data_IF_247421213148
#
_entry.id   IF_247421213148
#
_cell.length_a   1.000
_cell.length_b   1.000
_cell.length_c   1.000
_cell.angle_alpha   90.00
_cell.angle_beta   90.00
_cell.angle_gamma   90.00
#
_symmetry.space_group_name_H-M   'P 1'
#
loop_
_entity.id
_entity.type
_entity.pdbx_description
1 polymer ?
2 water ?
#
# COMPACT_ATOMS: atom_id res chain seq x y z
N UNK A 1 -25.65 11.21 4.18
CA UNK A 1 -24.60 12.22 4.27
C UNK A 1 -23.73 12.23 3.01
N UNK A 2 -23.35 13.42 2.57
CA UNK A 2 -22.31 13.56 1.56
C UNK A 2 -21.20 14.44 2.13
N UNK A 3 -20.18 14.64 1.30
CA UNK A 3 -18.97 15.30 1.73
C UNK A 3 -18.40 16.01 0.51
N UNK A 4 -17.70 17.10 0.75
CA UNK A 4 -17.02 17.78 -0.34
C UNK A 4 -15.74 17.03 -0.66
N UNK A 5 -15.50 16.81 -1.95
CA UNK A 5 -14.23 16.31 -2.43
C UNK A 5 -13.54 17.47 -3.13
N UNK A 6 -12.42 17.91 -2.58
CA UNK A 6 -11.61 18.95 -3.16
C UNK A 6 -10.39 18.30 -3.81
N UNK A 7 -10.22 18.51 -5.09
CA UNK A 7 -9.11 17.94 -5.85
C UNK A 7 -8.22 19.10 -6.28
N UNK A 8 -6.95 19.04 -5.88
CA UNK A 8 -6.05 20.17 -6.01
C UNK A 8 -4.74 19.74 -6.63
N UNK A 9 -4.26 20.54 -7.55
CA UNK A 9 -2.89 20.44 -8.00
C UNK A 9 -2.19 21.68 -7.44
N UNK A 10 -1.24 21.46 -6.53
CA UNK A 10 -0.62 22.57 -5.83
C UNK A 10 0.45 23.26 -6.66
N UNK A 11 1.05 22.57 -7.62
CA UNK A 11 2.32 23.07 -8.11
C UNK A 11 2.78 22.40 -9.39
N UNK A 12 2.05 21.42 -9.84
CA UNK A 12 2.63 20.72 -10.96
C UNK A 12 2.20 21.38 -12.27
N UNK A 13 3.13 21.69 -13.15
CA UNK A 13 2.74 22.26 -14.44
C UNK A 13 2.06 21.20 -15.30
N UNK A 14 1.33 21.67 -16.29
CA UNK A 14 0.73 20.76 -17.22
C UNK A 14 -0.62 20.31 -16.71
N UNK A 15 -1.08 19.23 -17.32
CA UNK A 15 -2.45 18.80 -17.10
C UNK A 15 -2.47 17.71 -16.05
N UNK A 16 -3.39 17.83 -15.11
CA UNK A 16 -3.66 16.81 -14.12
C UNK A 16 -5.15 16.51 -14.15
N UNK A 17 -5.47 15.25 -14.33
CA UNK A 17 -6.84 14.79 -14.19
C UNK A 17 -6.93 13.89 -12.96
N UNK A 18 -8.03 14.00 -12.25
CA UNK A 18 -8.35 13.08 -11.19
C UNK A 18 -9.43 12.13 -11.67
N UNK A 19 -9.41 10.91 -11.14
CA UNK A 19 -10.54 10.00 -11.24
C UNK A 19 -10.96 9.64 -9.83
N UNK A 20 -12.26 9.49 -9.63
CA UNK A 20 -12.77 9.01 -8.37
C UNK A 20 -13.57 7.76 -8.69
N UNK A 21 -13.10 6.62 -8.21
CA UNK A 21 -13.78 5.36 -8.41
C UNK A 21 -14.10 4.77 -7.05
N UNK A 22 -15.15 3.95 -7.02
CA UNK A 22 -15.48 3.24 -5.80
C UNK A 22 -16.73 2.42 -6.02
N UNK A 23 -17.22 1.86 -4.93
CA UNK A 23 -18.45 1.08 -4.94
C UNK A 23 -19.51 1.84 -4.19
N UNK A 24 -20.67 2.02 -4.82
CA UNK A 24 -21.73 2.76 -4.17
C UNK A 24 -22.25 1.97 -2.98
N UNK A 25 -22.42 2.66 -1.85
CA UNK A 25 -22.87 2.02 -0.63
C UNK A 25 -24.22 1.36 -0.87
N UNK A 26 -24.30 0.06 -0.55
CA UNK A 26 -25.53 -0.68 -0.72
C UNK A 26 -25.55 -1.49 -2.00
N UNK A 27 -25.61 -0.79 -3.12
CA UNK A 27 -25.71 -1.47 -4.41
C UNK A 27 -24.46 -2.24 -4.75
N UNK A 28 -23.34 -1.95 -4.08
CA UNK A 28 -22.01 -2.50 -4.39
C UNK A 28 -21.55 -2.18 -5.81
N UNK A 29 -22.27 -1.32 -6.52
CA UNK A 29 -21.98 -1.11 -7.93
C UNK A 29 -20.84 -0.12 -8.08
N UNK A 30 -19.89 -0.48 -8.93
CA UNK A 30 -18.85 0.46 -9.34
C UNK A 30 -19.45 1.79 -9.72
N UNK A 31 -18.90 2.85 -9.15
CA UNK A 31 -19.27 4.19 -9.54
C UNK A 31 -18.00 4.98 -9.82
N UNK A 32 -18.13 5.98 -10.67
CA UNK A 32 -17.07 6.93 -10.92
C UNK A 32 -17.66 8.32 -10.78
N UNK A 33 -16.95 9.20 -10.09
CA UNK A 33 -17.37 10.58 -10.09
C UNK A 33 -17.03 11.18 -11.43
N UNK A 34 -17.88 12.04 -11.93
CA UNK A 34 -17.66 12.62 -13.24
C UNK A 34 -17.21 14.06 -13.10
N UNK A 35 -16.50 14.58 -14.10
CA UNK A 35 -16.12 16.01 -14.06
C UNK A 35 -17.29 16.92 -13.80
N UNK A 36 -18.49 16.60 -14.28
CA UNK A 36 -19.65 17.46 -14.05
C UNK A 36 -20.23 17.33 -12.64
N UNK A 37 -19.59 16.56 -11.76
CA UNK A 37 -20.08 16.37 -10.41
C UNK A 37 -21.04 15.22 -10.22
N UNK A 38 -21.59 14.68 -11.31
CA UNK A 38 -22.51 13.56 -11.19
C UNK A 38 -21.75 12.26 -11.10
N UNK A 39 -22.47 11.20 -10.77
CA UNK A 39 -21.91 9.86 -10.68
C UNK A 39 -22.17 9.13 -11.99
N UNK A 40 -21.16 8.41 -12.45
CA UNK A 40 -21.32 7.46 -13.54
C UNK A 40 -21.29 6.07 -12.94
N UNK A 41 -22.40 5.36 -13.08
CA UNK A 41 -22.51 3.96 -12.64
C UNK A 41 -22.47 3.08 -13.87
N UNK A 42 -21.32 2.51 -14.24
CA UNK A 42 -21.26 1.74 -15.48
C UNK A 42 -22.21 0.56 -15.46
N UNK A 43 -22.83 0.30 -16.60
CA UNK A 43 -23.49 -0.98 -16.75
C UNK A 43 -22.46 -2.03 -17.12
N UNK A 44 -22.83 -3.28 -16.91
CA UNK A 44 -21.95 -4.36 -17.36
C UNK A 44 -21.78 -4.26 -18.86
N UNK A 45 -20.55 -4.35 -19.36
CA UNK A 45 -20.32 -4.23 -20.80
C UNK A 45 -20.59 -5.55 -21.51
N UNK A 46 -20.81 -5.44 -22.81
CA UNK A 46 -20.99 -6.62 -23.63
C UNK A 46 -19.74 -7.41 -23.89
N UNK A 47 -18.57 -6.88 -23.52
CA UNK A 47 -17.33 -7.55 -23.84
C UNK A 47 -16.30 -7.16 -22.78
N UNK A 48 -15.29 -7.98 -22.55
CA UNK A 48 -14.22 -7.59 -21.64
C UNK A 48 -13.41 -6.45 -22.23
N UNK A 49 -12.64 -5.81 -21.36
CA UNK A 49 -11.74 -4.75 -21.80
C UNK A 49 -12.49 -3.68 -22.58
N UNK A 50 -13.72 -3.43 -22.20
CA UNK A 50 -14.50 -2.39 -22.85
C UNK A 50 -14.06 -1.03 -22.32
N UNK A 51 -13.60 -0.13 -23.17
CA UNK A 51 -13.22 1.21 -22.68
C UNK A 51 -14.37 1.84 -21.94
N UNK A 52 -14.03 2.55 -20.86
CA UNK A 52 -15.03 3.25 -20.09
C UNK A 52 -15.87 4.15 -21.00
N UNK A 53 -17.19 3.93 -21.09
CA UNK A 53 -18.00 4.67 -22.07
C UNK A 53 -18.08 6.14 -21.80
N UNK A 54 -17.81 6.57 -20.57
CA UNK A 54 -17.91 7.97 -20.20
C UNK A 54 -16.52 8.42 -19.77
N UNK A 55 -16.13 9.62 -20.19
CA UNK A 55 -14.85 10.18 -19.75
C UNK A 55 -15.05 10.67 -18.33
N UNK A 56 -14.53 9.92 -17.37
CA UNK A 56 -14.67 10.30 -15.98
C UNK A 56 -13.44 11.03 -15.46
N UNK A 57 -12.53 11.39 -16.35
CA UNK A 57 -11.40 12.23 -15.97
C UNK A 57 -11.90 13.56 -15.47
N UNK A 58 -11.44 13.95 -14.27
CA UNK A 58 -11.83 15.22 -13.68
C UNK A 58 -10.63 16.13 -13.86
N UNK A 59 -10.67 17.05 -14.82
CA UNK A 59 -9.55 17.97 -15.01
C UNK A 59 -9.36 18.84 -13.78
N UNK A 60 -8.13 18.85 -13.29
CA UNK A 60 -7.80 19.73 -12.18
C UNK A 60 -7.49 21.12 -12.70
N UNK A 61 -7.86 22.13 -11.93
CA UNK A 61 -7.38 23.47 -12.19
C UNK A 61 -5.85 23.48 -12.24
N UNK A 62 -5.27 24.49 -12.88
CA UNK A 62 -3.83 24.56 -12.97
C UNK A 62 -3.18 24.61 -11.61
N UNK A 63 -1.89 24.28 -11.59
CA UNK A 63 -1.06 24.36 -10.40
C UNK A 63 -1.35 25.62 -9.60
N UNK A 64 -1.76 25.44 -8.35
CA UNK A 64 -2.05 26.57 -7.48
C UNK A 64 -3.33 27.32 -7.77
N UNK A 65 -4.09 26.92 -8.78
CA UNK A 65 -5.33 27.65 -9.06
C UNK A 65 -6.46 27.31 -8.11
N UNK A 66 -6.25 26.37 -7.19
CA UNK A 66 -7.30 26.02 -6.27
C UNK A 66 -7.93 24.68 -6.62
N UNK A 67 -8.81 24.20 -5.75
CA UNK A 67 -9.37 22.87 -5.95
C UNK A 67 -10.59 22.86 -6.87
N UNK A 68 -10.70 21.76 -7.60
CA UNK A 68 -11.99 21.32 -8.10
C UNK A 68 -12.76 20.73 -6.92
N UNK A 69 -13.91 21.31 -6.62
CA UNK A 69 -14.74 20.89 -5.50
C UNK A 69 -15.99 20.24 -6.07
N UNK A 70 -16.23 18.99 -5.67
CA UNK A 70 -17.46 18.31 -6.03
C UNK A 70 -18.05 17.66 -4.80
N UNK A 71 -19.31 17.26 -4.92
CA UNK A 71 -19.98 16.56 -3.85
C UNK A 71 -19.59 15.09 -3.94
N UNK A 72 -18.93 14.60 -2.90
CA UNK A 72 -18.52 13.21 -2.86
C UNK A 72 -19.66 12.39 -2.30
N UNK A 73 -20.27 11.50 -3.07
CA UNK A 73 -21.25 10.58 -2.49
C UNK A 73 -20.54 9.49 -1.73
N UNK A 74 -21.30 8.83 -0.87
CA UNK A 74 -20.73 7.74 -0.11
C UNK A 74 -20.42 6.58 -1.04
N UNK A 75 -19.26 5.98 -0.82
CA UNK A 75 -18.78 4.87 -1.62
C UNK A 75 -17.67 4.22 -0.86
N UNK A 76 -17.39 2.97 -1.18
CA UNK A 76 -16.39 2.22 -0.45
C UNK A 76 -15.43 1.58 -1.43
N UNK A 77 -14.28 1.16 -0.92
CA UNK A 77 -13.25 0.60 -1.75
C UNK A 77 -12.90 1.61 -2.82
N UNK A 78 -12.98 2.87 -2.45
CA UNK A 78 -12.90 3.98 -3.37
C UNK A 78 -11.45 4.43 -3.56
N UNK A 79 -11.21 5.08 -4.69
CA UNK A 79 -9.90 5.59 -4.99
C UNK A 79 -10.05 6.98 -5.57
N UNK A 80 -9.07 7.82 -5.27
CA UNK A 80 -8.85 9.03 -6.05
C UNK A 80 -7.59 8.80 -6.83
N UNK A 81 -7.70 8.80 -8.16
CA UNK A 81 -6.55 8.70 -9.03
C UNK A 81 -6.14 10.09 -9.46
N UNK A 82 -4.88 10.23 -9.75
CA UNK A 82 -4.38 11.41 -10.45
C UNK A 82 -3.53 10.90 -11.58
N UNK A 83 -3.54 11.65 -12.67
CA UNK A 83 -2.71 11.34 -13.82
C UNK A 83 -2.24 12.65 -14.40
N UNK A 84 -0.96 12.70 -14.76
CA UNK A 84 -0.39 13.88 -15.36
C UNK A 84 -0.40 13.73 -16.86
N UNK A 85 -0.67 14.85 -17.54
CA UNK A 85 -0.55 14.93 -19.00
C UNK A 85 -1.63 14.09 -19.67
N UNK A 86 -1.51 12.77 -19.57
CA UNK A 86 -2.48 11.90 -20.20
C UNK A 86 -3.74 11.79 -19.35
N UNK A 87 -4.70 11.05 -19.87
CA UNK A 87 -5.79 10.54 -19.06
C UNK A 87 -5.50 9.07 -18.77
N UNK A 88 -6.27 8.51 -17.85
CA UNK A 88 -6.12 7.09 -17.58
C UNK A 88 -7.15 6.33 -18.40
N UNK A 89 -6.74 5.18 -18.93
CA UNK A 89 -7.66 4.30 -19.62
C UNK A 89 -8.24 3.33 -18.58
N UNK A 90 -9.48 3.56 -18.22
CA UNK A 90 -10.25 2.59 -17.46
C UNK A 90 -11.04 1.74 -18.43
N UNK A 91 -11.23 0.47 -18.06
CA UNK A 91 -12.03 -0.40 -18.88
C UNK A 91 -13.11 -1.01 -18.01
N UNK A 92 -14.04 -1.68 -18.67
CA UNK A 92 -15.10 -2.43 -18.01
C UNK A 92 -14.99 -3.86 -18.48
N UNK A 93 -15.05 -4.79 -17.54
CA UNK A 93 -15.28 -6.17 -17.84
C UNK A 93 -16.70 -6.52 -17.43
N UNK A 94 -17.27 -7.60 -17.95
CA UNK A 94 -18.63 -7.97 -17.56
C UNK A 94 -18.76 -8.01 -16.05
N UNK A 95 -19.87 -7.49 -15.55
CA UNK A 95 -20.06 -7.40 -14.12
C UNK A 95 -21.12 -6.41 -13.72
N UNK A 96 -20.87 -5.11 -13.89
CA UNK A 96 -19.61 -4.54 -14.40
C UNK A 96 -18.47 -4.66 -13.40
N UNK A 97 -17.28 -4.94 -13.91
CA UNK A 97 -16.06 -4.96 -13.11
C UNK A 97 -15.13 -3.91 -13.68
N UNK A 98 -14.88 -2.84 -12.92
CA UNK A 98 -13.98 -1.80 -13.38
C UNK A 98 -12.58 -2.37 -13.53
N UNK A 99 -12.00 -2.22 -14.72
CA UNK A 99 -10.61 -2.59 -14.95
C UNK A 99 -9.78 -1.39 -14.55
N UNK A 100 -9.09 -1.50 -13.47
CA UNK A 100 -8.32 -0.40 -12.90
C UNK A 100 -6.90 -0.43 -13.45
N UNK A 101 -6.32 0.74 -13.70
CA UNK A 101 -4.93 0.78 -14.16
C UNK A 101 -4.07 -0.07 -13.26
N UNK A 102 -3.28 -0.95 -13.87
CA UNK A 102 -2.47 -1.92 -13.15
C UNK A 102 -1.05 -1.38 -13.12
N UNK A 103 -0.68 -0.74 -12.00
CA UNK A 103 0.59 -0.02 -11.92
C UNK A 103 1.80 -0.94 -12.06
N UNK A 104 1.67 -2.23 -11.75
CA UNK A 104 2.79 -3.17 -11.79
C UNK A 104 2.70 -4.12 -12.96
N UNK A 105 1.86 -3.81 -13.94
CA UNK A 105 1.71 -4.68 -15.10
C UNK A 105 2.22 -3.93 -16.32
N UNK A 106 3.35 -4.31 -16.90
CA UNK A 106 3.94 -3.51 -17.98
C UNK A 106 3.09 -3.46 -19.24
N UNK A 107 2.24 -4.47 -19.47
CA UNK A 107 1.31 -4.43 -20.60
C UNK A 107 0.18 -3.44 -20.38
N UNK A 108 0.03 -2.90 -19.19
CA UNK A 108 -1.12 -2.06 -18.89
C UNK A 108 -1.07 -0.77 -19.72
N UNK A 109 -2.20 -0.36 -20.30
CA UNK A 109 -2.22 0.86 -21.11
C UNK A 109 -1.70 2.08 -20.40
N UNK A 110 -1.82 2.12 -19.08
CA UNK A 110 -1.39 3.27 -18.31
C UNK A 110 0.00 3.09 -17.72
N UNK A 111 0.64 1.96 -17.99
CA UNK A 111 1.91 1.65 -17.32
C UNK A 111 2.95 2.72 -17.57
N UNK A 112 3.02 3.21 -18.80
CA UNK A 112 3.90 4.29 -19.14
C UNK A 112 3.44 5.66 -18.71
N UNK A 113 2.30 5.76 -18.05
CA UNK A 113 1.80 7.07 -17.67
C UNK A 113 2.17 7.39 -16.23
N UNK A 114 2.21 8.70 -15.95
CA UNK A 114 2.49 9.21 -14.63
C UNK A 114 1.18 9.32 -13.88
N UNK A 115 0.87 8.29 -13.09
CA UNK A 115 -0.37 8.33 -12.33
C UNK A 115 -0.14 7.74 -10.95
N UNK A 116 -1.10 8.01 -10.10
CA UNK A 116 -1.06 7.60 -8.71
C UNK A 116 -2.49 7.47 -8.26
N UNK A 117 -2.65 6.92 -7.07
CA UNK A 117 -3.98 6.93 -6.48
C UNK A 117 -3.80 6.84 -4.98
N UNK A 118 -4.82 7.30 -4.28
CA UNK A 118 -4.99 6.98 -2.89
C UNK A 118 -6.34 6.30 -2.74
N UNK A 119 -6.61 5.82 -1.54
CA UNK A 119 -7.81 5.01 -1.32
C UNK A 119 -8.64 5.67 -0.24
N UNK A 120 -9.93 5.44 -0.32
CA UNK A 120 -10.78 5.98 0.72
C UNK A 120 -12.07 5.20 0.73
N UNK A 121 -12.78 5.34 1.83
CA UNK A 121 -14.12 4.83 1.97
C UNK A 121 -14.90 5.91 2.67
N UNK A 122 -16.12 6.12 2.20
CA UNK A 122 -16.99 7.14 2.77
C UNK A 122 -18.33 6.45 2.96
N UNK A 123 -18.69 6.20 4.21
CA UNK A 123 -19.93 5.53 4.58
C UNK A 123 -20.59 6.41 5.64
N UNK A 124 -21.74 6.06 6.23
CA UNK A 124 -22.33 6.97 7.24
C UNK A 124 -21.54 7.04 8.53
N UNK A 125 -20.65 6.07 8.78
CA UNK A 125 -19.81 6.10 9.97
C UNK A 125 -18.68 7.13 9.84
N UNK A 126 -17.97 7.11 8.72
CA UNK A 126 -16.80 7.95 8.57
C UNK A 126 -16.42 8.06 7.10
N UNK A 127 -15.58 9.03 6.81
CA UNK A 127 -14.71 8.98 5.66
C UNK A 127 -13.35 8.54 6.16
N UNK A 128 -12.85 7.43 5.65
CA UNK A 128 -11.52 6.95 5.96
C UNK A 128 -10.73 7.01 4.68
N UNK A 129 -9.60 7.70 4.70
CA UNK A 129 -8.74 7.78 3.54
C UNK A 129 -7.36 7.28 3.93
N UNK A 130 -6.58 6.90 2.93
CA UNK A 130 -5.31 6.29 3.23
C UNK A 130 -4.32 6.56 2.10
N UNK A 131 -3.21 7.18 2.46
CA UNK A 131 -2.02 7.15 1.61
C UNK A 131 -1.22 5.94 2.06
N UNK A 132 -1.03 4.99 1.16
CA UNK A 132 -0.25 3.81 1.49
C UNK A 132 0.83 3.62 0.45
N UNK A 133 2.00 3.21 0.92
CA UNK A 133 3.09 2.83 0.04
C UNK A 133 3.38 1.36 0.13
N UNK A 134 2.35 0.58 0.47
CA UNK A 134 2.53 -0.87 0.50
C UNK A 134 2.84 -1.39 -0.89
N UNK A 135 2.21 -0.81 -1.91
CA UNK A 135 2.30 -1.33 -3.26
C UNK A 135 3.19 -0.52 -4.17
N UNK A 136 3.12 0.80 -4.07
CA UNK A 136 3.92 1.60 -4.98
C UNK A 136 4.09 2.99 -4.41
N UNK A 137 5.11 3.66 -4.91
CA UNK A 137 5.29 5.08 -4.79
C UNK A 137 5.36 5.61 -6.21
N UNK A 138 4.94 6.83 -6.40
CA UNK A 138 4.85 7.34 -7.76
C UNK A 138 5.49 8.71 -7.85
N UNK A 139 5.75 9.10 -9.10
CA UNK A 139 6.13 10.45 -9.46
C UNK A 139 5.00 11.43 -9.28
N UNK A 140 3.85 11.00 -8.76
CA UNK A 140 2.70 11.89 -8.61
C UNK A 140 2.17 11.79 -7.19
N UNK A 141 3.00 12.11 -6.20
CA UNK A 141 2.63 11.85 -4.81
C UNK A 141 1.38 12.60 -4.41
N UNK A 142 0.51 11.91 -3.68
CA UNK A 142 -0.74 12.44 -3.20
C UNK A 142 -0.61 12.76 -1.74
N UNK A 143 -1.15 13.91 -1.34
CA UNK A 143 -1.36 14.25 0.05
C UNK A 143 -2.83 14.52 0.25
N UNK A 144 -3.31 14.44 1.47
CA UNK A 144 -4.72 14.66 1.67
C UNK A 144 -4.94 15.39 2.98
N UNK A 145 -6.10 16.04 3.03
CA UNK A 145 -6.58 16.71 4.22
C UNK A 145 -8.04 16.36 4.35
N UNK A 146 -8.42 15.85 5.51
CA UNK A 146 -9.80 15.54 5.81
C UNK A 146 -10.26 16.50 6.88
N UNK A 147 -11.23 17.34 6.53
CA UNK A 147 -11.83 18.28 7.47
C UNK A 147 -13.22 17.76 7.83
N UNK A 148 -13.46 17.59 9.12
CA UNK A 148 -14.76 17.21 9.62
C UNK A 148 -14.84 17.64 11.06
N UNK A 149 -15.06 16.68 11.97
CA UNK A 149 -14.95 16.98 13.38
C UNK A 149 -13.59 17.60 13.70
N UNK A 150 -12.53 17.06 13.11
CA UNK A 150 -11.19 17.60 13.24
C UNK A 150 -10.61 17.79 11.85
N UNK A 151 -9.43 18.37 11.79
CA UNK A 151 -8.67 18.45 10.55
C UNK A 151 -7.59 17.38 10.60
N UNK A 152 -7.57 16.52 9.60
CA UNK A 152 -6.58 15.47 9.50
C UNK A 152 -5.84 15.67 8.20
N UNK A 153 -4.51 15.67 8.28
CA UNK A 153 -3.66 15.85 7.12
C UNK A 153 -2.75 14.64 7.01
N UNK A 154 -2.53 14.18 5.80
CA UNK A 154 -1.52 13.18 5.53
C UNK A 154 -0.56 13.81 4.55
N UNK A 155 0.68 13.95 4.98
CA UNK A 155 1.69 14.54 4.14
C UNK A 155 2.02 13.60 2.99
N UNK A 156 2.23 14.14 1.79
CA UNK A 156 2.57 13.30 0.64
C UNK A 156 4.02 12.87 0.67
N UNK A 157 4.33 11.95 -0.22
CA UNK A 157 5.72 11.80 -0.61
C UNK A 157 6.24 13.18 -1.01
N UNK A 158 7.42 13.57 -0.55
CA UNK A 158 7.96 14.86 -0.97
C UNK A 158 8.27 14.82 -2.45
N UNK A 159 8.27 16.01 -3.04
CA UNK A 159 8.74 16.15 -4.40
C UNK A 159 10.04 15.39 -4.59
N UNK A 160 10.08 14.54 -5.60
CA UNK A 160 11.27 13.79 -5.92
C UNK A 160 11.44 12.49 -5.15
N UNK A 161 10.49 12.14 -4.29
CA UNK A 161 10.66 10.93 -3.48
C UNK A 161 10.86 9.71 -4.36
N UNK A 162 10.04 9.58 -5.41
CA UNK A 162 10.09 8.36 -6.22
C UNK A 162 11.47 8.20 -6.84
N UNK A 163 12.09 9.31 -7.21
CA UNK A 163 13.43 9.24 -7.78
C UNK A 163 14.44 8.78 -6.74
N UNK A 164 14.39 9.39 -5.56
CA UNK A 164 15.25 8.95 -4.45
C UNK A 164 15.03 7.47 -4.17
N UNK A 165 13.76 7.08 -4.06
CA UNK A 165 13.43 5.69 -3.76
C UNK A 165 13.98 4.79 -4.86
N UNK A 166 13.75 5.17 -6.12
CA UNK A 166 14.30 4.42 -7.23
C UNK A 166 15.82 4.36 -7.12
N UNK A 167 16.44 5.50 -6.87
CA UNK A 167 17.90 5.53 -6.77
C UNK A 167 18.40 4.71 -5.58
N UNK A 168 17.76 4.86 -4.42
CA UNK A 168 18.18 4.05 -3.26
C UNK A 168 18.05 2.57 -3.56
N UNK A 169 16.93 2.17 -4.16
CA UNK A 169 16.72 0.75 -4.41
C UNK A 169 17.69 0.25 -5.48
N UNK A 170 17.96 1.07 -6.49
CA UNK A 170 18.97 0.70 -7.47
C UNK A 170 20.34 0.57 -6.80
N UNK A 171 20.69 1.54 -5.94
CA UNK A 171 21.89 1.42 -5.14
C UNK A 171 21.88 0.13 -4.32
N UNK A 172 20.74 -0.17 -3.70
CA UNK A 172 20.62 -1.42 -2.97
C UNK A 172 20.90 -2.60 -3.88
N UNK A 173 20.26 -2.61 -5.06
CA UNK A 173 20.46 -3.70 -6.02
C UNK A 173 21.92 -3.83 -6.44
N UNK A 174 22.59 -2.70 -6.66
CA UNK A 174 24.03 -2.76 -6.93
C UNK A 174 24.76 -3.43 -5.77
N UNK A 175 24.33 -3.16 -4.54
CA UNK A 175 25.04 -3.68 -3.38
C UNK A 175 24.80 -5.18 -3.21
N UNK A 176 23.55 -5.62 -3.28
CA UNK A 176 23.22 -6.99 -2.94
C UNK A 176 22.84 -7.87 -4.13
N UNK A 177 22.80 -7.31 -5.34
CA UNK A 177 22.47 -8.13 -6.49
C UNK A 177 21.05 -8.61 -6.53
N UNK A 178 20.21 -8.14 -5.61
CA UNK A 178 18.78 -8.44 -5.65
C UNK A 178 18.09 -7.47 -6.61
N UNK A 179 16.97 -7.88 -7.19
CA UNK A 179 16.34 -7.04 -8.23
C UNK A 179 15.58 -5.83 -7.70
N UNK A 180 16.10 -5.14 -6.69
CA UNK A 180 15.43 -3.93 -6.23
C UNK A 180 15.31 -2.91 -7.33
N UNK A 181 16.27 -2.90 -8.25
CA UNK A 181 16.22 -1.95 -9.35
C UNK A 181 15.05 -2.27 -10.29
N UNK A 182 14.69 -3.55 -10.42
CA UNK A 182 13.57 -3.91 -11.27
C UNK A 182 12.24 -3.45 -10.72
N UNK A 183 12.18 -3.03 -9.44
CA UNK A 183 10.96 -2.43 -8.93
C UNK A 183 10.68 -1.08 -9.54
N UNK A 184 11.68 -0.47 -10.17
CA UNK A 184 11.52 0.87 -10.70
C UNK A 184 10.87 0.79 -12.08
N UNK A 185 9.87 1.62 -12.31
CA UNK A 185 9.31 1.78 -13.65
C UNK A 185 9.71 3.14 -14.17
N UNK A 186 10.40 3.15 -15.30
CA UNK A 186 10.72 4.38 -16.01
C UNK A 186 9.92 4.42 -17.30
N UNK A 187 9.38 5.60 -17.60
CA UNK A 187 8.74 5.82 -18.88
C UNK A 187 9.72 5.69 -20.03
N UNK A 188 9.16 5.66 -21.25
CA UNK A 188 9.97 5.59 -22.45
C UNK A 188 10.97 6.74 -22.56
N UNK A 189 10.91 7.73 -21.67
CA UNK A 189 11.78 8.90 -21.68
C UNK A 189 12.71 8.95 -20.49
N UNK A 190 12.78 7.89 -19.67
CA UNK A 190 13.65 7.85 -18.51
C UNK A 190 13.03 8.37 -17.22
N UNK A 191 11.91 9.10 -17.29
CA UNK A 191 11.19 9.53 -16.11
C UNK A 191 10.83 8.35 -15.22
N UNK A 192 11.28 8.40 -13.96
CA UNK A 192 10.80 7.41 -13.00
C UNK A 192 9.31 7.65 -12.78
N UNK A 193 8.49 6.68 -13.14
CA UNK A 193 7.06 6.88 -12.97
C UNK A 193 6.59 6.39 -11.61
N UNK A 194 7.16 5.29 -11.18
CA UNK A 194 6.74 4.68 -9.95
C UNK A 194 7.78 3.65 -9.59
N UNK A 195 7.78 3.28 -8.33
CA UNK A 195 8.47 2.09 -7.87
C UNK A 195 7.42 1.28 -7.14
N UNK A 196 7.41 -0.01 -7.41
CA UNK A 196 6.43 -0.90 -6.80
C UNK A 196 7.15 -1.76 -5.77
N UNK A 197 6.41 -2.21 -4.77
CA UNK A 197 6.98 -3.05 -3.76
C UNK A 197 7.34 -4.41 -4.36
N UNK A 198 8.22 -5.16 -3.69
CA UNK A 198 8.70 -6.42 -4.28
C UNK A 198 7.60 -7.41 -4.59
N UNK A 199 6.58 -7.53 -3.74
CA UNK A 199 5.53 -8.51 -4.02
C UNK A 199 4.93 -8.25 -5.39
N UNK A 200 4.81 -6.98 -5.78
CA UNK A 200 4.27 -6.66 -7.10
C UNK A 200 5.19 -7.12 -8.22
N UNK A 201 6.51 -7.09 -8.00
CA UNK A 201 7.41 -7.68 -8.99
C UNK A 201 7.39 -9.19 -8.91
N UNK A 202 7.07 -9.73 -7.75
CA UNK A 202 7.10 -11.18 -7.59
C UNK A 202 5.83 -11.84 -8.07
N UNK A 203 4.71 -11.11 -7.98
CA UNK A 203 3.40 -11.71 -8.23
C UNK A 203 3.27 -12.38 -9.59
N UNK A 204 3.82 -11.84 -10.69
CA UNK A 204 3.74 -12.59 -11.96
C UNK A 204 4.39 -13.94 -11.90
N UNK A 205 5.37 -14.12 -11.03
CA UNK A 205 6.08 -15.38 -10.92
C UNK A 205 5.57 -16.26 -9.78
N UNK A 206 4.43 -15.92 -9.18
CA UNK A 206 3.91 -16.79 -8.14
C UNK A 206 3.63 -18.18 -8.69
N UNK A 207 3.14 -18.25 -9.94
CA UNK A 207 2.93 -19.53 -10.61
C UNK A 207 4.25 -20.21 -10.93
N UNK A 208 5.35 -19.46 -11.05
CA UNK A 208 6.66 -20.03 -11.37
C UNK A 208 7.70 -19.53 -10.37
N UNK A 209 7.68 -20.08 -9.15
CA UNK A 209 8.57 -19.55 -8.11
C UNK A 209 10.05 -19.60 -8.45
N UNK A 210 10.47 -20.56 -9.29
CA UNK A 210 11.89 -20.70 -9.60
C UNK A 210 12.46 -19.44 -10.25
N UNK A 211 11.64 -18.70 -10.97
CA UNK A 211 12.06 -17.46 -11.59
C UNK A 211 11.64 -16.23 -10.81
N UNK A 212 11.02 -16.41 -9.66
CA UNK A 212 10.49 -15.29 -8.93
C UNK A 212 11.62 -14.39 -8.44
N UNK A 213 11.59 -13.10 -8.74
CA UNK A 213 12.56 -12.18 -8.15
C UNK A 213 12.46 -12.25 -6.64
N UNK A 214 13.61 -12.08 -5.98
CA UNK A 214 13.71 -12.04 -4.53
C UNK A 214 13.42 -13.36 -3.86
N UNK A 215 13.20 -14.43 -4.64
CA UNK A 215 12.73 -15.69 -4.07
C UNK A 215 13.58 -16.11 -2.87
N UNK A 216 14.88 -15.90 -2.94
CA UNK A 216 15.76 -16.36 -1.90
C UNK A 216 16.39 -15.23 -1.12
N UNK A 217 15.82 -14.03 -1.23
CA UNK A 217 16.34 -12.90 -0.47
C UNK A 217 16.40 -13.24 1.00
N UNK A 218 15.29 -13.75 1.54
CA UNK A 218 15.14 -13.96 2.97
C UNK A 218 15.42 -15.39 3.40
N UNK A 219 15.68 -16.29 2.44
CA UNK A 219 15.69 -17.72 2.75
C UNK A 219 16.69 -18.05 3.84
N UNK A 220 17.93 -17.56 3.70
CA UNK A 220 18.93 -17.81 4.72
C UNK A 220 18.50 -17.22 6.07
N UNK A 221 18.07 -15.97 6.05
CA UNK A 221 17.67 -15.32 7.30
C UNK A 221 16.51 -16.06 7.95
N UNK A 222 15.53 -16.49 7.16
CA UNK A 222 14.42 -17.24 7.71
C UNK A 222 14.91 -18.50 8.41
N UNK A 223 15.85 -19.21 7.77
CA UNK A 223 16.40 -20.42 8.38
C UNK A 223 17.09 -20.08 9.70
N UNK A 224 17.87 -19.00 9.70
CA UNK A 224 18.48 -18.52 10.92
C UNK A 224 17.44 -18.24 11.99
N UNK A 225 16.38 -17.52 11.63
CA UNK A 225 15.32 -17.20 12.58
C UNK A 225 14.66 -18.46 13.08
N UNK A 226 14.27 -19.32 12.15
CA UNK A 226 13.64 -20.57 12.53
C UNK A 226 14.55 -21.37 13.44
N UNK A 227 15.85 -21.41 13.12
CA UNK A 227 16.78 -22.14 13.97
C UNK A 227 16.91 -21.48 15.34
N UNK A 228 17.00 -20.15 15.37
CA UNK A 228 17.05 -19.45 16.65
C UNK A 228 15.91 -19.90 17.56
N UNK A 229 14.69 -19.88 17.04
CA UNK A 229 13.54 -20.12 17.89
C UNK A 229 13.20 -21.60 18.01
N UNK A 230 14.05 -22.49 17.51
CA UNK A 230 13.99 -23.88 17.94
C UNK A 230 14.51 -24.05 19.35
N UNK A 231 15.34 -23.13 19.85
CA UNK A 231 16.01 -23.31 21.13
C UNK A 231 15.71 -22.20 22.13
N UNK A 232 15.00 -21.16 21.73
CA UNK A 232 14.63 -20.10 22.65
C UNK A 232 13.28 -19.56 22.21
N UNK A 233 12.57 -19.00 23.16
CA UNK A 233 11.24 -18.48 22.87
C UNK A 233 11.29 -17.24 21.98
N UNK A 234 10.30 -17.14 21.13
CA UNK A 234 9.93 -15.90 20.47
C UNK A 234 8.71 -15.39 21.22
N UNK A 235 8.83 -14.24 21.84
CA UNK A 235 7.74 -13.66 22.58
C UNK A 235 7.14 -12.52 21.76
N UNK A 236 5.87 -12.67 21.39
CA UNK A 236 5.20 -11.67 20.60
C UNK A 236 4.20 -11.00 21.50
N UNK A 237 4.35 -9.70 21.70
CA UNK A 237 3.37 -8.97 22.48
C UNK A 237 2.20 -8.70 21.57
N UNK A 238 1.06 -9.32 21.87
CA UNK A 238 -0.16 -9.06 21.14
C UNK A 238 -0.62 -7.63 21.29
N UNK A 239 -0.16 -6.97 22.36
CA UNK A 239 -0.47 -5.58 22.62
C UNK A 239 -1.95 -5.41 22.86
N UNK A 240 -2.40 -4.17 22.96
CA UNK A 240 -3.76 -3.91 23.39
C UNK A 240 -4.04 -4.53 24.73
N UNK A 241 -3.02 -4.72 25.56
CA UNK A 241 -3.17 -5.35 26.84
C UNK A 241 -3.43 -6.82 26.79
N UNK A 242 -3.35 -7.44 25.61
CA UNK A 242 -3.58 -8.88 25.50
C UNK A 242 -2.38 -9.70 25.91
N UNK A 243 -1.22 -9.11 26.08
CA UNK A 243 -0.09 -9.84 26.59
C UNK A 243 0.74 -10.46 25.50
N UNK A 244 1.76 -11.16 25.94
CA UNK A 244 2.66 -11.83 25.01
C UNK A 244 2.27 -13.29 24.89
N UNK A 245 2.56 -13.87 23.74
CA UNK A 245 2.52 -15.30 23.55
C UNK A 245 3.92 -15.72 23.16
N UNK A 246 4.39 -16.77 23.80
CA UNK A 246 5.71 -17.31 23.54
C UNK A 246 5.60 -18.41 22.50
N UNK A 247 6.52 -18.42 21.57
CA UNK A 247 6.51 -19.40 20.50
C UNK A 247 7.87 -20.05 20.41
N UNK A 248 7.85 -21.28 19.93
CA UNK A 248 9.05 -22.04 19.68
C UNK A 248 8.87 -22.69 18.33
N UNK A 249 9.97 -22.82 17.59
CA UNK A 249 9.91 -23.54 16.32
C UNK A 249 10.04 -25.02 16.60
N UNK A 250 9.05 -25.77 16.17
CA UNK A 250 8.95 -27.22 16.34
C UNK A 250 9.04 -27.80 14.93
N UNK A 251 10.20 -28.31 14.56
CA UNK A 251 10.43 -28.69 13.19
C UNK A 251 10.52 -27.44 12.33
N UNK A 252 9.54 -27.24 11.45
CA UNK A 252 9.42 -26.03 10.66
C UNK A 252 8.21 -25.20 11.06
N UNK A 253 7.58 -25.55 12.16
CA UNK A 253 6.36 -24.87 12.57
C UNK A 253 6.70 -24.01 13.78
N UNK A 254 6.61 -22.70 13.59
CA UNK A 254 6.64 -21.78 14.72
C UNK A 254 5.31 -21.90 15.45
N UNK A 255 5.35 -22.39 16.67
CA UNK A 255 4.14 -22.69 17.39
C UNK A 255 4.13 -21.87 18.68
N UNK A 256 3.05 -21.15 18.89
CA UNK A 256 2.88 -20.35 20.08
C UNK A 256 1.94 -21.04 21.04
N UNK A 257 2.12 -20.72 22.32
CA UNK A 257 1.09 -21.06 23.28
C UNK A 257 -0.24 -20.55 22.75
N UNK A 258 -1.28 -21.34 22.95
CA UNK A 258 -2.54 -21.10 22.31
C UNK A 258 -2.73 -21.86 21.02
N UNK A 259 -1.73 -22.64 20.60
CA UNK A 259 -1.83 -23.48 19.42
C UNK A 259 -1.63 -22.77 18.11
N UNK A 260 -1.20 -21.52 18.13
CA UNK A 260 -1.03 -20.79 16.89
C UNK A 260 0.21 -21.28 16.17
N UNK A 261 0.05 -21.61 14.90
CA UNK A 261 1.13 -22.22 14.14
C UNK A 261 1.46 -21.37 12.93
N UNK A 262 2.75 -21.32 12.64
CA UNK A 262 3.27 -20.58 11.50
C UNK A 262 4.32 -21.47 10.85
N UNK A 263 4.03 -21.94 9.64
CA UNK A 263 5.01 -22.71 8.91
C UNK A 263 6.14 -21.78 8.52
N UNK A 264 7.28 -22.34 8.13
CA UNK A 264 8.40 -21.51 7.76
C UNK A 264 7.99 -20.58 6.62
N UNK A 265 8.14 -19.27 6.77
CA UNK A 265 7.83 -18.39 5.65
C UNK A 265 8.89 -18.49 4.57
N UNK A 266 8.51 -18.01 3.40
CA UNK A 266 9.45 -17.76 2.33
C UNK A 266 9.61 -16.27 2.16
N UNK A 267 10.59 -15.87 1.35
CA UNK A 267 10.72 -14.47 1.01
C UNK A 267 9.42 -13.94 0.42
N UNK A 268 8.74 -14.75 -0.38
CA UNK A 268 7.45 -14.37 -0.91
C UNK A 268 6.49 -14.00 0.22
N UNK A 269 6.37 -14.88 1.21
CA UNK A 269 5.46 -14.62 2.32
C UNK A 269 5.80 -13.31 3.01
N UNK A 270 7.09 -13.10 3.28
CA UNK A 270 7.52 -11.89 3.98
C UNK A 270 7.10 -10.66 3.20
N UNK A 271 7.30 -10.68 1.88
CA UNK A 271 6.94 -9.51 1.09
C UNK A 271 5.42 -9.36 0.98
N UNK A 272 4.71 -10.44 0.63
CA UNK A 272 3.27 -10.25 0.47
C UNK A 272 2.57 -10.09 1.80
N UNK A 273 3.14 -10.64 2.88
CA UNK A 273 2.46 -10.71 4.18
C UNK A 273 1.11 -11.38 4.05
N UNK A 274 1.01 -12.30 3.10
CA UNK A 274 -0.31 -12.88 2.83
C UNK A 274 -0.20 -14.26 2.18
N UNK A 275 0.93 -14.93 2.29
CA UNK A 275 1.06 -16.30 1.87
C UNK A 275 1.85 -17.04 2.92
N UNK A 276 1.90 -18.36 2.79
CA UNK A 276 2.52 -19.19 3.78
C UNK A 276 1.90 -18.93 5.13
N UNK A 277 2.75 -18.71 6.13
CA UNK A 277 2.21 -18.48 7.49
C UNK A 277 1.50 -17.16 7.64
N UNK A 278 1.61 -16.25 6.69
CA UNK A 278 0.98 -14.94 6.77
C UNK A 278 -0.26 -14.85 5.91
N UNK A 279 -0.66 -15.96 5.30
CA UNK A 279 -1.90 -16.00 4.54
C UNK A 279 -3.04 -15.60 5.46
N UNK A 280 -3.81 -14.61 5.04
CA UNK A 280 -4.99 -14.23 5.78
C UNK A 280 -5.97 -15.38 5.75
N UNK A 281 -6.50 -15.73 6.91
CA UNK A 281 -7.51 -16.77 7.01
C UNK A 281 -8.58 -16.26 7.96
N UNK A 282 -9.81 -16.03 7.48
CA UNK A 282 -10.84 -15.46 8.37
C UNK A 282 -11.17 -16.36 9.54
N UNK A 283 -10.87 -17.66 9.44
CA UNK A 283 -11.02 -18.57 10.57
C UNK A 283 -10.00 -18.31 11.67
N UNK A 284 -8.94 -17.56 11.38
CA UNK A 284 -7.91 -17.32 12.37
C UNK A 284 -8.45 -16.53 13.55
N UNK A 285 -8.08 -16.96 14.76
CA UNK A 285 -8.42 -16.20 15.95
C UNK A 285 -7.73 -14.82 15.92
N UNK A 286 -8.27 -13.92 16.74
CA UNK A 286 -7.65 -12.61 16.92
C UNK A 286 -6.18 -12.74 17.31
N UNK A 287 -5.89 -13.63 18.26
CA UNK A 287 -4.51 -13.83 18.69
C UNK A 287 -3.65 -14.31 17.54
N UNK A 288 -4.11 -15.34 16.83
CA UNK A 288 -3.39 -15.81 15.66
C UNK A 288 -3.13 -14.67 14.69
N UNK A 289 -4.15 -13.86 14.43
CA UNK A 289 -3.99 -12.76 13.49
C UNK A 289 -2.99 -11.73 14.02
N UNK A 290 -3.09 -11.42 15.32
CA UNK A 290 -2.14 -10.50 15.92
C UNK A 290 -0.71 -11.06 15.84
N UNK A 291 -0.57 -12.35 16.15
CA UNK A 291 0.73 -13.00 16.03
C UNK A 291 1.25 -12.89 14.61
N UNK A 292 0.41 -13.28 13.66
CA UNK A 292 0.74 -13.22 12.26
C UNK A 292 1.26 -11.84 11.87
N UNK A 293 0.46 -10.81 12.16
CA UNK A 293 0.85 -9.44 11.83
C UNK A 293 2.23 -9.14 12.38
N UNK A 294 2.45 -9.47 13.64
CA UNK A 294 3.69 -9.04 14.26
C UNK A 294 4.88 -9.84 13.74
N UNK A 295 4.67 -11.13 13.48
CA UNK A 295 5.75 -11.93 12.94
C UNK A 295 6.11 -11.46 11.55
N UNK A 296 5.10 -11.25 10.70
CA UNK A 296 5.36 -10.71 9.38
C UNK A 296 6.08 -9.37 9.49
N UNK A 297 5.61 -8.51 10.39
CA UNK A 297 6.26 -7.22 10.55
C UNK A 297 7.71 -7.39 10.98
N UNK A 298 7.95 -8.27 11.96
CA UNK A 298 9.31 -8.45 12.44
C UNK A 298 10.24 -9.02 11.38
N UNK A 299 9.71 -9.89 10.52
CA UNK A 299 10.51 -10.37 9.39
C UNK A 299 10.79 -9.24 8.42
N UNK A 300 9.78 -8.45 8.09
CA UNK A 300 9.99 -7.36 7.16
C UNK A 300 11.01 -6.37 7.69
N UNK A 301 10.98 -6.12 8.99
CA UNK A 301 11.89 -5.17 9.60
C UNK A 301 13.18 -5.82 10.05
N UNK A 302 13.30 -7.14 9.89
CA UNK A 302 14.52 -7.86 10.21
C UNK A 302 14.88 -7.72 11.68
N UNK A 303 13.89 -7.81 12.55
CA UNK A 303 14.15 -7.83 13.98
C UNK A 303 13.93 -9.20 14.59
N UNK A 304 13.82 -10.24 13.76
CA UNK A 304 13.50 -11.56 14.31
C UNK A 304 14.67 -12.15 15.06
N UNK A 305 15.89 -11.81 14.67
CA UNK A 305 17.06 -12.32 15.36
C UNK A 305 17.45 -11.41 16.51
N UNK A 306 17.25 -10.11 16.32
CA UNK A 306 17.69 -9.13 17.30
C UNK A 306 16.74 -9.04 18.48
N UNK A 307 15.45 -9.31 18.27
CA UNK A 307 14.43 -9.06 19.29
C UNK A 307 13.55 -10.28 19.49
N UNK A 308 13.95 -11.19 20.38
CA UNK A 308 13.08 -12.32 20.74
C UNK A 308 11.78 -11.88 21.40
N UNK A 309 11.67 -10.63 21.81
CA UNK A 309 10.39 -10.11 22.24
C UNK A 309 10.08 -8.88 21.42
N UNK A 310 8.88 -8.84 20.87
CA UNK A 310 8.52 -7.75 19.99
C UNK A 310 7.01 -7.75 19.85
N UNK A 311 6.42 -6.62 19.42
CA UNK A 311 7.09 -5.38 19.01
C UNK A 311 7.51 -4.48 20.16
N UNK A 312 6.93 -4.68 21.33
CA UNK A 312 7.29 -3.83 22.46
C UNK A 312 8.71 -4.10 22.87
N UNK A 313 9.46 -3.03 23.08
CA UNK A 313 10.89 -3.15 23.29
C UNK A 313 11.71 -2.88 22.05
N UNK A 314 11.09 -2.93 20.88
CA UNK A 314 11.74 -2.53 19.64
C UNK A 314 11.40 -1.08 19.34
N UNK A 315 12.21 -0.48 18.48
CA UNK A 315 11.97 0.86 18.02
C UNK A 315 12.28 0.87 16.54
N UNK A 316 11.86 1.94 15.87
CA UNK A 316 12.17 2.10 14.46
C UNK A 316 13.67 1.97 14.22
N UNK A 317 14.48 2.40 15.19
CA UNK A 317 15.94 2.27 15.07
C UNK A 317 16.38 0.82 14.93
N UNK A 318 15.57 -0.13 15.38
CA UNK A 318 15.93 -1.52 15.20
C UNK A 318 15.65 -2.04 13.81
N UNK A 319 14.83 -1.35 13.05
CA UNK A 319 14.32 -1.92 11.81
C UNK A 319 15.35 -1.83 10.69
N UNK A 320 15.27 -2.79 9.77
CA UNK A 320 15.89 -2.69 8.44
C UNK A 320 17.39 -2.58 8.54
N UNK A 321 17.98 -3.30 9.49
CA UNK A 321 19.42 -3.35 9.60
C UNK A 321 19.93 -4.59 8.92
N UNK A 322 21.11 -4.46 8.31
CA UNK A 322 21.73 -5.57 7.64
C UNK A 322 21.32 -5.67 6.20
N UNK A 323 22.02 -6.54 5.48
CA UNK A 323 21.86 -6.59 4.03
C UNK A 323 20.52 -7.17 3.62
N UNK A 324 20.01 -8.14 4.38
CA UNK A 324 18.78 -8.82 4.07
C UNK A 324 17.68 -8.22 4.93
N UNK A 325 16.88 -7.36 4.32
CA UNK A 325 15.72 -6.76 4.96
C UNK A 325 14.80 -6.32 3.86
N UNK A 326 13.60 -5.91 4.25
CA UNK A 326 12.72 -5.35 3.25
C UNK A 326 13.23 -3.98 2.89
N UNK A 327 14.16 -3.92 1.93
CA UNK A 327 14.75 -2.65 1.57
C UNK A 327 13.74 -1.72 0.93
N UNK A 328 12.74 -2.28 0.26
CA UNK A 328 11.64 -1.45 -0.22
C UNK A 328 11.07 -0.64 0.92
N UNK A 329 10.72 -1.31 2.03
CA UNK A 329 10.13 -0.58 3.14
C UNK A 329 11.13 0.39 3.73
N UNK A 330 12.37 -0.06 3.92
CA UNK A 330 13.40 0.82 4.46
C UNK A 330 13.51 2.07 3.62
N UNK A 331 13.63 1.90 2.30
CA UNK A 331 13.85 3.04 1.42
C UNK A 331 12.62 3.93 1.38
N UNK A 332 11.43 3.33 1.29
CA UNK A 332 10.23 4.16 1.26
C UNK A 332 10.09 4.94 2.57
N UNK A 333 10.36 4.29 3.70
CA UNK A 333 10.29 5.02 4.97
C UNK A 333 11.29 6.16 5.00
N UNK A 334 12.50 5.91 4.47
CA UNK A 334 13.51 6.96 4.47
C UNK A 334 13.06 8.16 3.66
N UNK A 335 12.18 7.93 2.69
CA UNK A 335 11.84 8.95 1.70
C UNK A 335 10.39 9.38 1.79
N UNK A 336 9.71 9.03 2.87
CA UNK A 336 8.33 9.44 3.05
C UNK A 336 8.18 9.92 4.48
N UNK A 337 7.41 10.98 4.68
CA UNK A 337 7.22 11.48 6.04
C UNK A 337 6.30 10.60 6.87
N UNK A 338 5.37 9.90 6.25
CA UNK A 338 4.37 9.11 6.96
C UNK A 338 3.79 8.14 5.97
N UNK A 339 3.14 7.10 6.48
CA UNK A 339 2.55 6.14 5.58
C UNK A 339 3.28 4.82 5.62
N UNK A 340 2.53 3.75 5.48
CA UNK A 340 3.08 2.41 5.57
C UNK A 340 3.71 2.01 4.25
N UNK A 341 4.70 1.13 4.34
CA UNK A 341 5.43 0.69 3.18
C UNK A 341 5.37 -0.82 3.03
N UNK A 342 4.66 -1.50 3.92
CA UNK A 342 4.44 -2.92 3.73
C UNK A 342 3.20 -3.31 4.52
N UNK A 343 2.62 -4.48 4.25
CA UNK A 343 1.24 -4.71 4.70
C UNK A 343 1.07 -4.71 6.21
N UNK A 344 2.09 -5.10 6.97
CA UNK A 344 1.97 -5.08 8.42
C UNK A 344 2.81 -3.96 9.03
N UNK A 345 3.05 -2.91 8.26
CA UNK A 345 3.76 -1.76 8.78
C UNK A 345 3.00 -1.11 9.93
N UNK A 346 1.70 -1.39 10.06
CA UNK A 346 0.92 -0.85 11.17
C UNK A 346 1.33 -1.47 12.50
N UNK A 347 2.04 -2.59 12.47
CA UNK A 347 2.57 -3.13 13.71
C UNK A 347 3.57 -2.12 14.24
N UNK A 348 3.36 -1.70 15.48
CA UNK A 348 4.29 -0.73 16.03
C UNK A 348 4.43 -0.97 17.52
N UNK A 349 5.59 -0.68 18.09
CA UNK A 349 5.72 -0.77 19.54
C UNK A 349 4.73 0.14 20.22
N UNK A 350 4.15 -0.34 21.32
CA UNK A 350 3.32 0.52 22.12
C UNK A 350 4.09 1.78 22.46
N UNK A 351 3.37 2.90 22.47
CA UNK A 351 3.99 4.17 22.74
C UNK A 351 4.64 4.79 21.53
N UNK A 352 4.74 4.04 20.41
CA UNK A 352 5.23 4.72 19.22
C UNK A 352 4.07 5.34 18.47
N UNK A 353 4.33 6.42 17.76
CA UNK A 353 3.23 7.15 17.12
C UNK A 353 2.68 6.37 15.92
N UNK A 354 1.38 6.52 15.69
CA UNK A 354 0.79 6.04 14.46
C UNK A 354 1.44 6.75 13.28
N UNK A 355 2.09 5.99 12.42
CA UNK A 355 2.68 6.59 11.23
C UNK A 355 1.97 6.06 10.01
N UNK A 356 0.71 5.64 10.18
CA UNK A 356 -0.11 5.30 9.02
C UNK A 356 -0.34 6.54 8.16
N UNK A 357 -0.58 6.30 6.88
CA UNK A 357 -0.95 7.41 6.03
C UNK A 357 -2.44 7.61 6.01
N UNK A 358 -3.11 7.25 7.10
CA UNK A 358 -4.55 7.27 7.14
C UNK A 358 -5.08 8.57 7.73
N UNK A 359 -6.24 8.97 7.22
CA UNK A 359 -7.00 10.06 7.81
C UNK A 359 -8.44 9.61 7.82
N UNK A 360 -9.12 9.84 8.94
CA UNK A 360 -10.51 9.44 9.02
C UNK A 360 -11.23 10.40 9.93
N UNK A 361 -12.50 10.62 9.63
CA UNK A 361 -13.32 11.52 10.41
C UNK A 361 -14.75 11.02 10.35
N UNK A 362 -15.45 11.07 11.49
CA UNK A 362 -16.79 10.56 11.54
C UNK A 362 -17.83 11.48 10.94
N UNK A 363 -17.51 12.75 10.79
CA UNK A 363 -18.39 13.73 10.17
C UNK A 363 -17.63 14.50 9.11
N UNK A 364 -17.24 13.84 8.02
CA UNK A 364 -16.42 14.51 7.01
C UNK A 364 -17.19 15.62 6.33
N UNK A 365 -16.57 16.79 6.26
CA UNK A 365 -17.11 17.91 5.52
C UNK A 365 -16.38 18.16 4.21
N UNK A 366 -15.05 18.07 4.22
CA UNK A 366 -14.30 18.18 2.98
C UNK A 366 -13.11 17.24 3.00
N UNK A 367 -13.01 16.45 1.95
CA UNK A 367 -11.89 15.57 1.69
C UNK A 367 -11.05 16.23 0.59
N UNK A 368 -9.91 16.79 0.96
CA UNK A 368 -9.05 17.46 0.00
C UNK A 368 -7.91 16.54 -0.38
N UNK A 369 -7.84 16.20 -1.64
CA UNK A 369 -6.83 15.30 -2.18
C UNK A 369 -6.02 16.10 -3.18
N UNK A 370 -4.70 16.10 -3.00
CA UNK A 370 -3.86 17.03 -3.74
C UNK A 370 -2.64 16.32 -4.27
N UNK A 371 -2.16 16.82 -5.41
CA UNK A 371 -0.84 16.48 -5.89
C UNK A 371 0.00 17.74 -5.87
N UNK A 372 1.27 17.59 -6.15
CA UNK A 372 2.16 18.72 -6.03
C UNK A 372 2.38 19.12 -4.58
N UNK A 373 3.06 20.24 -4.40
CA UNK A 373 3.34 20.75 -3.07
C UNK A 373 3.42 22.26 -3.04
#
# INVERSE_FOLDING_TARGET
>A
ATCELALENKSLPGTVHAYVTGHEQGTDRWVLLRPDGSVYRPDSPGAPQTPLPVDCAIPLKGAGAGPVVMTLPQMYGARVYFVRDDKLDFYLNPGPSLVEPAFATPTDPNYGRTWSFCEFTFNPQQLYANISYVDLVTALPIGLTLEGDSTHTVAPLPDGAVQRIADDLTAQAASDGQPWDKLVTRGSDGQVLRVVSPQNLMAPFFDRPDQMPFRDLFTAQIDEVWEKYRSTDLRIDLQGGRGTLAGRVSGDTLTFEGGHTFVKPTSKDIFTCNHGPFANDPADSDDKKALLARIAAGFNRSIMLSHPQQPNGTTVADYYKGGVTNHWSRVVHANSPIGYAFPYDDVRPDGEPDVSGAAHDGNPRRFTVSVGS
#
